data_IF_878789881951
#
_entry.id   IF_878789881951
#
_cell.length_a   1.000
_cell.length_b   1.000
_cell.length_c   1.000
_cell.angle_alpha   90.00
_cell.angle_beta   90.00
_cell.angle_gamma   90.00
#
_symmetry.space_group_name_H-M   'P 1'
#
loop_
_entity.id
_entity.type
_entity.pdbx_description
1 polymer ?
#
# COMPACT_ATOMS: atom_id res chain seq x y z
N UNK A 1 13.92 -7.49 7.54
CA UNK A 1 12.99 -7.46 6.97
C UNK A 1 12.70 -9.49 7.46
N UNK A 2 11.67 -9.25 7.64
CA UNK A 2 11.73 -11.04 7.63
C UNK A 2 10.80 -11.44 6.78
N UNK A 3 11.34 -13.38 6.67
CA UNK A 3 10.64 -13.85 5.34
C UNK A 3 9.42 -13.56 5.05
N UNK A 4 8.38 -13.41 5.98
CA UNK A 4 6.94 -13.16 6.02
C UNK A 4 6.77 -11.52 5.21
N UNK A 5 7.14 -10.59 5.89
CA UNK A 5 7.49 -9.39 4.92
C UNK A 5 8.01 -9.44 3.39
N UNK A 6 9.43 -10.07 3.45
CA UNK A 6 9.33 -10.12 1.98
C UNK A 6 8.38 -10.75 0.99
N UNK A 7 7.84 -11.96 1.30
CA UNK A 7 6.88 -12.74 0.74
C UNK A 7 5.51 -11.74 0.43
N UNK A 8 4.68 -11.14 1.38
CA UNK A 8 4.06 -10.42 0.98
C UNK A 8 4.25 -9.18 0.21
N UNK A 9 5.13 -8.55 0.36
CA UNK A 9 6.30 -7.45 -0.55
C UNK A 9 6.27 -8.30 -2.45
N UNK A 10 6.79 -9.51 -2.16
CA UNK A 10 6.83 -10.18 -3.20
C UNK A 10 5.65 -10.03 -4.25
N UNK A 11 4.05 -10.27 -3.97
CA UNK A 11 3.17 -10.74 -3.53
C UNK A 11 2.47 -9.49 -4.30
N UNK A 12 2.46 -8.18 -3.39
CA UNK A 12 2.27 -6.91 -3.52
C UNK A 12 2.80 -6.71 -4.69
N UNK A 13 3.82 -6.49 -5.17
CA UNK A 13 4.35 -6.04 -7.00
C UNK A 13 3.62 -6.57 -8.11
N UNK A 14 3.34 -7.66 -8.29
CA UNK A 14 2.43 -7.85 -9.28
C UNK A 14 1.24 -6.82 -9.67
N UNK A 15 1.49 -6.22 -10.71
CA UNK A 15 0.75 -5.42 -10.95
C UNK A 15 -1.01 -5.26 -11.22
N UNK A 16 -1.62 -6.83 -11.37
CA UNK A 16 -2.89 -6.96 -11.33
C UNK A 16 -3.69 -7.29 -10.08
N UNK A 17 -2.55 -8.06 -8.93
CA UNK A 17 -2.70 -8.36 -7.78
C UNK A 17 -3.18 -6.36 -6.97
N UNK A 18 -2.02 -5.69 -7.39
CA UNK A 18 -1.65 -4.25 -6.69
C UNK A 18 -3.14 -3.73 -7.30
N UNK A 19 -3.54 -3.91 -8.50
CA UNK A 19 -4.75 -3.08 -9.17
C UNK A 19 -6.00 -3.44 -8.58
N UNK A 20 -6.21 -4.44 -8.37
CA UNK A 20 -7.58 -5.22 -7.62
C UNK A 20 -7.52 -5.24 -6.04
N UNK A 21 -6.63 -4.86 -5.55
CA UNK A 21 -6.63 -4.19 -4.55
C UNK A 21 -7.18 -3.26 -3.95
N UNK A 22 -6.38 -2.46 -4.86
CA UNK A 22 -6.43 -1.14 -4.91
C UNK A 22 -7.83 -0.30 -5.48
N UNK A 23 -8.37 -1.04 -6.21
CA UNK A 23 -10.07 -1.61 -6.86
C UNK A 23 -10.94 -1.70 -6.06
N UNK A 24 -11.02 -2.95 -5.11
CA UNK A 24 -11.56 -3.35 -4.50
C UNK A 24 -11.93 -2.39 -3.10
N UNK A 25 -10.69 -1.87 -2.31
CA UNK A 25 -10.57 -1.24 -1.57
C UNK A 25 -10.81 0.32 -1.67
N UNK A 26 -10.24 1.08 -2.69
CA UNK A 26 -10.77 2.58 -3.13
C UNK A 26 -11.92 2.81 -3.46
N UNK A 27 -12.60 1.70 -4.93
CA UNK A 27 -13.34 2.29 -5.79
C UNK A 27 -14.74 0.72 -5.67
N UNK A 28 -14.65 0.07 -4.77
CA UNK A 28 -16.08 -0.98 -4.61
C UNK A 28 -15.43 -1.47 -5.49
N UNK A 29 -14.95 -2.37 -6.04
CA UNK A 29 -14.92 -3.61 -6.60
C UNK A 29 -15.18 -3.09 -8.25
N UNK A 30 -15.01 -1.85 -8.47
CA UNK A 30 -15.03 -1.07 -10.06
C UNK A 30 -13.63 -1.32 -10.53
N UNK A 31 -13.09 -1.99 -11.64
CA UNK A 31 -11.91 -1.80 -12.11
C UNK A 31 -11.89 -0.12 -12.62
N UNK A 32 -11.30 0.67 -11.86
CA UNK A 32 -10.78 1.79 -12.40
C UNK A 32 -9.40 2.35 -12.31
N UNK A 33 -8.21 1.30 -11.71
CA UNK A 33 -7.17 0.92 -12.02
C UNK A 33 -7.13 -0.29 -12.21
N UNK A 34 -6.27 -0.09 -13.64
CA UNK A 34 -5.44 -1.36 -14.83
C UNK A 34 -4.12 -1.71 -14.62
N UNK A 35 -3.94 -2.93 -14.41
CA UNK A 35 -2.58 -3.24 -13.99
C UNK A 35 -1.42 -2.42 -15.52
N UNK A 36 -2.35 -2.27 -16.46
CA UNK A 36 -1.65 -1.73 -17.87
C UNK A 36 -1.16 -0.15 -17.40
N UNK A 37 -1.59 0.48 -16.65
CA UNK A 37 -1.51 1.81 -16.27
C UNK A 37 -0.93 1.92 -15.16
N UNK A 38 -0.21 0.91 -14.08
CA UNK A 38 1.13 0.50 -13.18
C UNK A 38 2.00 0.74 -13.79
N UNK A 39 2.90 1.59 -13.26
CA UNK A 39 4.42 1.47 -12.90
C UNK A 39 5.56 1.63 -11.89
N UNK A 40 5.87 0.62 -11.52
CA UNK A 40 7.04 0.80 -10.56
C UNK A 40 7.54 1.81 -10.23
N UNK A 41 7.65 2.31 -8.84
CA UNK A 41 8.15 3.68 -8.29
C UNK A 41 9.37 3.09 -7.59
N UNK A 42 10.41 3.80 -7.34
CA UNK A 42 10.88 3.70 -5.96
C UNK A 42 10.75 3.96 -4.71
N UNK A 43 11.10 2.78 -3.79
CA UNK A 43 10.57 2.68 -2.29
C UNK A 43 10.98 3.25 -1.86
N UNK A 44 12.56 3.89 -1.75
CA UNK A 44 13.33 4.75 -0.99
C UNK A 44 12.70 6.28 -1.32
N UNK A 45 12.68 7.04 -0.12
CA UNK A 45 12.48 8.75 -0.31
C UNK A 45 13.51 9.31 0.56
N UNK A 46 13.98 9.87 -0.14
CA UNK A 46 15.49 10.71 0.57
C UNK A 46 14.41 12.54 1.50
N UNK A 47 14.36 12.42 2.53
CA UNK A 47 14.02 13.80 3.05
C UNK A 47 15.20 14.14 4.04
N UNK A 48 15.46 15.53 4.26
CA UNK A 48 16.51 16.43 4.78
C UNK A 48 15.94 16.49 6.18
N UNK A 49 16.51 15.48 7.27
CA UNK A 49 16.01 16.10 8.82
C UNK A 49 16.18 17.48 8.74
N UNK A 50 15.68 18.33 9.75
CA UNK A 50 15.48 19.85 9.77
C UNK A 50 16.52 20.04 11.01
N UNK A 51 17.05 18.59 11.83
CA UNK A 51 18.06 19.07 13.02
C UNK A 51 19.18 18.43 12.92
N UNK A 52 19.60 18.08 12.05
CA UNK A 52 20.88 16.89 11.97
C UNK A 52 22.08 17.26 11.00
N UNK A 53 21.19 17.90 9.84
CA UNK A 53 22.02 17.24 8.36
C UNK A 53 21.98 16.18 7.99
N UNK A 54 21.59 15.45 8.70
CA UNK A 54 21.26 13.63 8.02
C UNK A 54 20.01 13.68 7.38
N UNK A 55 20.71 12.80 6.25
CA UNK A 55 19.45 12.20 5.62
C UNK A 55 18.52 10.96 6.05
N UNK A 56 17.44 11.29 6.00
CA UNK A 56 16.78 10.51 6.57
C UNK A 56 15.95 9.18 5.13
N UNK A 57 16.11 8.47 5.37
CA UNK A 57 15.76 7.73 4.31
C UNK A 57 14.13 6.89 4.67
N UNK A 58 13.33 7.42 4.15
CA UNK A 58 11.80 7.03 4.97
C UNK A 58 11.61 5.65 3.38
N UNK A 59 11.04 5.11 3.83
CA UNK A 59 10.78 3.41 3.03
C UNK A 59 9.23 3.34 3.22
N UNK A 60 8.92 3.02 1.78
CA UNK A 60 7.70 2.53 1.45
C UNK A 60 7.69 1.32 1.14
N UNK A 61 6.36 0.35 1.36
CA UNK A 61 6.60 -0.58 0.84
C UNK A 61 6.61 -1.33 -0.46
N UNK A 62 5.38 -0.85 -1.15
CA UNK A 62 4.95 -1.38 -2.36
C UNK A 62 4.43 -0.28 -3.26
N UNK A 63 5.57 1.17 -3.34
CA UNK A 63 5.07 2.24 -4.52
C UNK A 63 4.70 1.76 -5.78
N UNK A 64 3.37 2.11 -6.55
CA UNK A 64 3.49 2.55 -8.14
C UNK A 64 2.77 3.57 -8.45
N UNK A 65 2.61 4.08 -9.51
CA UNK A 65 2.53 5.32 -10.26
C UNK A 65 1.26 5.02 -11.12
N UNK A 66 0.11 5.31 -10.84
CA UNK A 66 -0.67 4.92 -11.80
C UNK A 66 -0.87 6.28 -12.88
N UNK A 67 -0.59 5.81 -14.36
CA UNK A 67 -1.56 6.82 -15.12
C UNK A 67 -2.47 6.94 -16.37
N UNK A 68 -3.34 7.34 -15.94
CA UNK A 68 -5.21 7.43 -16.02
C UNK A 68 -5.20 8.97 -16.90
N UNK A 69 -5.43 8.53 -18.50
CA UNK A 69 -5.63 9.41 -19.43
C UNK A 69 -4.41 10.81 -19.46
N UNK A 70 -4.29 11.30 -18.50
CA UNK A 70 -3.34 12.74 -18.87
C UNK A 70 -3.02 13.22 -17.05
N UNK A 71 -3.92 12.59 -15.92
CA UNK A 71 -3.37 12.76 -14.71
C UNK A 71 -2.78 11.17 -14.37
N UNK A 72 -1.77 11.69 -13.38
CA UNK A 72 -1.17 10.57 -12.98
C UNK A 72 -1.20 10.61 -11.19
N UNK A 73 -1.47 9.51 -10.78
CA UNK A 73 -1.39 9.58 -9.48
C UNK A 73 -0.66 8.17 -8.82
N UNK A 74 -0.31 8.52 -7.11
CA UNK A 74 0.60 7.63 -6.63
C UNK A 74 0.21 6.56 -5.89
N UNK A 75 0.58 5.53 -5.56
CA UNK A 75 -0.34 4.86 -4.97
C UNK A 75 0.62 3.79 -3.97
N UNK A 76 0.32 3.60 -2.79
CA UNK A 76 1.46 2.54 -2.04
C UNK A 76 0.51 1.43 -1.27
N UNK A 77 1.06 0.49 -1.11
CA UNK A 77 0.71 -0.66 -0.37
C UNK A 77 1.44 -0.77 0.68
N UNK A 78 1.17 -0.51 1.84
CA UNK A 78 1.93 -0.50 3.04
C UNK A 78 1.54 -1.52 3.91
N UNK A 79 2.28 -2.61 4.36
CA UNK A 79 2.43 -3.95 4.98
C UNK A 79 2.38 -3.62 6.53
N UNK A 80 1.34 -3.97 7.14
CA UNK A 80 1.27 -3.95 8.89
C UNK A 80 1.32 -5.30 9.57
N UNK A 81 1.91 -5.85 9.98
CA UNK A 81 1.67 -7.26 10.63
C UNK A 81 1.01 -6.70 12.46
N UNK A 82 1.27 -5.72 12.88
CA UNK A 82 1.06 -5.32 13.63
C UNK A 82 0.65 -3.72 13.91
N UNK A 83 -0.09 -3.50 14.50
CA UNK A 83 -0.53 -2.17 14.74
C UNK A 83 0.83 -1.23 15.28
N UNK A 84 1.27 0.19 14.29
CA UNK A 84 1.98 0.76 14.45
C UNK A 84 1.42 2.52 14.78
N UNK A 85 1.16 2.80 16.03
CA UNK A 85 0.93 3.70 16.30
C UNK A 85 1.37 4.89 16.11
N UNK A 86 1.91 5.66 14.74
CA UNK A 86 2.80 6.25 14.62
C UNK A 86 2.71 6.41 13.14
N UNK A 87 1.72 5.27 12.61
CA UNK A 87 1.23 5.64 11.46
C UNK A 87 0.76 6.65 10.26
N UNK A 88 -0.04 7.32 10.98
CA UNK A 88 -0.68 8.91 10.41
C UNK A 88 0.48 9.64 10.32
N UNK A 89 1.23 9.80 11.07
CA UNK A 89 2.61 10.54 10.78
C UNK A 89 3.66 10.06 9.80
N UNK A 90 3.78 8.75 9.89
CA UNK A 90 4.78 8.02 8.86
C UNK A 90 3.80 8.63 7.52
N UNK A 91 2.45 8.47 7.03
CA UNK A 91 2.00 8.48 5.91
C UNK A 91 1.92 9.75 5.39
N UNK A 92 1.52 10.72 6.67
CA UNK A 92 2.24 12.07 5.98
C UNK A 92 3.84 12.43 5.76
N UNK A 93 4.61 11.70 6.26
CA UNK A 93 6.45 11.80 5.32
C UNK A 93 6.04 11.20 4.34
N UNK A 94 5.90 10.01 3.99
CA UNK A 94 5.51 10.14 2.32
C UNK A 94 4.77 10.92 1.36
N UNK A 95 3.71 11.27 1.83
CA UNK A 95 2.87 12.42 1.30
C UNK A 95 3.81 13.34 0.79
N UNK A 96 4.28 13.95 2.49
CA UNK A 96 5.33 15.17 2.17
C UNK A 96 6.45 14.76 1.05
N UNK A 97 7.30 13.94 1.26
CA UNK A 97 8.12 13.18 0.03
C UNK A 97 7.92 13.41 -1.22
N UNK A 98 7.04 12.65 -1.41
CA UNK A 98 6.26 12.27 -2.87
C UNK A 98 5.76 13.81 -3.56
N UNK A 99 5.13 14.90 -2.75
CA UNK A 99 4.39 16.15 -2.98
C UNK A 99 6.35 16.81 -3.42
N UNK A 100 7.23 16.85 -2.39
CA UNK A 100 8.48 17.44 -2.71
C UNK A 100 9.31 17.13 -4.19
N UNK A 101 9.13 16.16 -4.53
CA UNK A 101 10.02 15.17 -5.40
C UNK A 101 9.08 15.82 -6.66
N UNK A 102 8.07 15.91 -6.66
CA UNK A 102 6.99 16.27 -7.97
C UNK A 102 7.59 17.95 -8.00
N UNK A 103 7.53 18.54 -7.16
CA UNK A 103 8.11 20.02 -7.03
C UNK A 103 9.07 20.50 -8.06
N UNK A 104 10.10 19.46 -7.12
CA UNK A 104 11.47 19.50 -7.73
C UNK A 104 11.49 19.07 -9.49
N UNK A 105 10.90 18.08 -10.11
CA UNK A 105 10.65 17.97 -11.79
C UNK A 105 10.02 19.01 -12.04
N UNK A 106 9.10 19.40 -11.41
CA UNK A 106 8.45 21.23 -12.24
C UNK A 106 9.25 21.71 -12.25
N UNK A 107 10.07 22.33 -10.98
CA UNK A 107 11.03 23.11 -10.95
C UNK A 107 12.03 23.14 -12.06
N UNK A 108 12.58 21.98 -12.25
CA UNK A 108 13.65 21.80 -13.62
C UNK A 108 13.05 21.90 -14.76
N UNK A 109 11.86 21.31 -14.91
CA UNK A 109 11.07 21.55 -16.26
C UNK A 109 10.86 23.09 -16.57
N UNK A 110 10.39 23.55 -15.68
CA UNK A 110 9.92 25.40 -15.66
C UNK A 110 11.39 25.84 -15.65
N UNK A 111 12.78 25.78 -15.27
CA UNK A 111 14.27 25.74 -15.83
C UNK A 111 14.64 26.42 -17.03
N UNK A 112 14.16 24.50 -17.57
CA UNK A 112 14.60 23.99 -19.30
C UNK A 112 13.64 24.47 -20.35
N UNK A 113 12.13 25.14 -20.13
CA UNK A 113 11.46 25.50 -20.96
C UNK A 113 11.17 27.15 -20.64
N UNK A 114 11.74 27.85 -19.63
CA UNK A 114 11.47 29.09 -19.31
C UNK A 114 10.04 29.49 -19.02
N UNK A 115 9.17 28.59 -19.38
CA UNK A 115 8.05 28.37 -18.50
C UNK A 115 7.51 29.22 -17.02
N UNK A 116 7.78 30.26 -16.79
CA UNK A 116 7.78 30.89 -14.87
C UNK A 116 7.62 32.57 -15.59
N UNK A 117 6.30 33.09 -14.88
CA UNK A 117 6.69 34.29 -15.22
C UNK A 117 7.09 35.36 -13.90
N UNK A 118 7.24 34.79 -12.77
CA UNK A 118 8.10 35.53 -11.72
C UNK A 118 9.15 34.45 -10.83
N UNK A 119 10.34 34.72 -10.39
CA UNK A 119 10.77 33.72 -9.78
C UNK A 119 10.23 32.90 -8.38
N UNK A 120 9.08 33.12 -8.06
CA UNK A 120 8.59 32.31 -7.09
C UNK A 120 7.85 31.19 -7.59
N UNK A 121 7.21 31.64 -9.17
CA UNK A 121 6.44 30.32 -9.81
C UNK A 121 7.46 29.64 -10.21
N UNK A 122 8.88 29.46 -9.95
CA UNK A 122 9.40 29.12 -10.79
C UNK A 122 9.31 27.38 -10.18
N UNK A 123 9.03 26.91 -9.12
CA UNK A 123 8.95 26.04 -8.38
C UNK A 123 7.64 25.23 -9.09
N UNK A 124 6.31 25.79 -8.57
CA UNK A 124 5.29 25.61 -9.78
C UNK A 124 4.30 26.61 -9.78
N UNK A 125 4.20 26.64 -11.34
CA UNK A 125 3.37 27.82 -11.62
C UNK A 125 1.84 27.30 -11.90
N UNK A 126 1.47 28.68 -11.89
CA UNK A 126 -0.49 28.55 -11.55
C UNK A 126 -1.26 27.26 -12.07
N UNK A 127 -0.68 27.19 -13.58
CA UNK A 127 -1.37 26.17 -14.34
C UNK A 127 -0.85 24.57 -14.08
N UNK A 128 -0.08 24.48 -13.13
CA UNK A 128 0.54 23.39 -12.73
C UNK A 128 -0.25 22.77 -11.52
N UNK A 129 -0.26 21.63 -11.13
CA UNK A 129 -1.04 20.64 -10.56
C UNK A 129 0.18 19.39 -9.97
N UNK A 130 -0.14 19.31 -8.50
CA UNK A 130 0.52 18.42 -7.91
C UNK A 130 -0.13 16.52 -7.85
N UNK A 131 0.01 15.51 -8.99
CA UNK A 131 -0.70 14.28 -8.61
C UNK A 131 -1.11 13.45 -7.23
N UNK A 132 -1.70 13.55 -6.77
CA UNK A 132 -2.56 12.40 -5.73
C UNK A 132 -1.20 11.72 -5.41
N UNK A 133 -1.64 11.46 -3.74
CA UNK A 133 -0.52 10.29 -3.32
C UNK A 133 -1.35 10.09 -2.37
N UNK A 134 -1.53 8.44 -2.19
CA UNK A 134 -2.52 7.68 -1.28
C UNK A 134 -1.97 6.40 -1.18
N UNK A 135 -1.65 6.29 0.49
CA UNK A 135 -1.40 4.72 1.12
C UNK A 135 -2.43 4.07 1.87
N UNK A 136 -2.70 2.75 1.24
CA UNK A 136 -3.11 2.04 1.79
C UNK A 136 -2.46 0.63 2.85
N UNK A 137 -2.92 0.90 4.18
CA UNK A 137 -2.55 0.28 5.12
C UNK A 137 -2.94 -1.36 5.04
N UNK A 138 -2.25 -2.22 4.83
CA UNK A 138 -2.95 -3.45 4.85
C UNK A 138 -2.35 -4.04 5.92
N UNK A 139 -3.60 -4.25 7.43
CA UNK A 139 -3.33 -5.05 8.31
C UNK A 139 -3.51 -6.70 8.39
N UNK A 140 -2.46 -6.79 8.42
CA UNK A 140 -2.02 -8.40 8.52
C UNK A 140 -2.89 -9.13 9.69
N UNK A 141 -2.53 -8.35 10.93
CA UNK A 141 -2.84 -9.01 11.93
C UNK A 141 -4.54 -9.38 12.23
N UNK A 142 -4.96 -10.30 13.25
CA UNK A 142 -6.17 -10.84 13.52
C UNK A 142 -7.14 -9.91 14.45
N UNK A 143 -6.05 -9.00 14.92
CA UNK A 143 -6.25 -7.60 15.31
C UNK A 143 -7.11 -6.96 14.53
N UNK A 144 -8.37 -6.16 14.92
CA UNK A 144 -8.64 -5.00 13.85
C UNK A 144 -8.05 -3.86 14.59
N UNK A 145 -7.30 -3.04 13.50
CA UNK A 145 -6.73 -1.89 13.68
C UNK A 145 -7.61 -0.66 14.08
N UNK A 146 -8.29 -0.16 15.38
CA UNK A 146 -9.28 0.89 15.57
C UNK A 146 -8.32 2.34 15.41
N UNK A 147 -7.60 2.80 16.17
CA UNK A 147 -6.96 3.82 16.04
C UNK A 147 -5.25 3.25 16.87
N UNK A 148 -4.40 4.62 15.80
CA UNK A 148 -4.83 5.78 15.60
C UNK A 148 -5.55 5.53 13.82
N UNK A 149 -6.52 6.03 13.25
CA UNK A 149 -6.50 6.07 12.49
C UNK A 149 -6.32 7.54 11.35
N UNK A 150 -6.26 8.34 12.26
CA UNK A 150 -5.91 10.01 11.11
C UNK A 150 -4.67 10.54 12.61
N UNK A 151 -4.54 12.19 12.02
CA UNK A 151 -3.14 12.64 12.46
C UNK A 151 -3.76 12.93 14.35
N UNK A 152 -5.25 13.56 14.22
CA UNK A 152 -6.03 13.80 15.31
C UNK A 152 -6.24 13.12 16.45
N UNK A 153 -5.84 11.46 16.20
CA UNK A 153 -6.22 10.33 17.23
C UNK A 153 -4.63 10.61 18.20
N UNK A 154 -3.79 11.27 17.54
CA UNK A 154 -2.42 11.43 18.38
C UNK A 154 -2.03 12.67 18.84
N UNK A 155 -3.05 13.23 18.74
CA UNK A 155 -2.84 14.73 19.56
C UNK A 155 -3.76 15.20 20.83
N UNK A 156 -3.37 15.92 21.46
CA UNK A 156 -3.55 16.19 22.71
C UNK A 156 -4.17 17.80 22.64
N UNK A 157 -5.27 18.02 22.95
CA UNK A 157 -5.99 19.54 22.98
C UNK A 157 -6.56 19.41 24.16
N UNK A 158 -6.44 20.79 24.52
CA UNK A 158 -7.02 21.40 25.81
C UNK A 158 -8.30 20.73 26.09
N UNK A 159 -9.29 21.42 27.10
CA UNK A 159 -9.95 20.66 27.24
C UNK A 159 -11.01 22.00 26.85
N UNK A 160 -10.89 23.66 26.95
CA UNK A 160 -11.49 24.60 26.91
C UNK A 160 -11.32 25.43 24.97
N UNK A 161 -10.23 24.69 24.67
CA UNK A 161 -10.01 25.16 23.34
C UNK A 161 -10.16 24.23 22.25
N UNK A 162 -10.43 23.20 22.55
CA UNK A 162 -10.03 21.93 21.65
C UNK A 162 -10.69 22.01 20.27
N UNK A 163 -11.76 22.02 20.48
CA UNK A 163 -13.10 22.28 19.47
C UNK A 163 -12.37 23.37 17.84
N UNK A 164 -11.60 24.54 18.82
CA UNK A 164 -11.16 25.65 18.22
C UNK A 164 -10.22 25.01 17.24
N UNK A 165 -9.14 24.59 17.95
CA UNK A 165 -7.52 24.43 17.41
C UNK A 165 -7.99 23.12 16.65
N UNK A 166 -9.07 21.89 16.78
CA UNK A 166 -8.67 21.02 15.60
C UNK A 166 -9.74 21.70 13.76
N UNK A 167 -10.48 22.40 14.30
CA UNK A 167 -10.56 23.23 12.40
C UNK A 167 -9.24 23.79 12.07
N UNK A 168 -8.12 23.82 12.55
CA UNK A 168 -7.19 24.84 11.78
C UNK A 168 -6.38 23.51 11.66
N UNK A 169 -6.22 21.92 12.05
CA UNK A 169 -5.40 20.89 12.08
C UNK A 169 -6.28 20.21 11.13
N UNK A 170 -5.25 20.21 10.00
CA UNK A 170 -5.68 18.99 8.40
C UNK A 170 -6.19 17.14 9.55
N UNK A 171 -6.98 16.61 9.42
CA UNK A 171 -7.22 15.82 10.01
C UNK A 171 -6.42 14.19 9.58
N UNK A 172 -6.10 14.77 8.17
CA UNK A 172 -4.61 13.07 7.83
C UNK A 172 -5.14 12.28 8.34
N UNK A 173 -6.33 11.52 7.71
CA UNK A 173 -7.22 10.42 7.52
C UNK A 173 -6.25 9.49 6.75
N UNK A 174 -5.83 8.21 7.31
CA UNK A 174 -5.18 6.90 6.82
C UNK A 174 -6.22 5.84 5.93
N UNK A 175 -5.77 5.15 5.29
CA UNK A 175 -6.89 4.24 4.67
C UNK A 175 -6.36 2.88 4.86
N UNK A 176 -6.93 2.13 6.12
CA UNK A 176 -6.04 1.32 6.77
C UNK A 176 -7.16 0.00 6.44
N UNK A 177 -7.03 -1.06 6.24
CA UNK A 177 -7.56 -2.11 4.95
C UNK A 177 -7.47 -3.88 6.65
N UNK A 178 -8.25 -4.44 7.22
CA UNK A 178 -7.91 -5.18 8.04
C UNK A 178 -8.67 -6.30 7.42
N UNK A 179 -7.76 -6.84 7.28
CA UNK A 179 -7.73 -8.45 6.08
C UNK A 179 -8.70 -9.10 6.66
N UNK A 180 -8.29 -10.01 7.72
CA UNK A 180 -8.92 -10.69 8.93
C UNK A 180 -10.15 -10.75 8.65
N UNK A 181 -10.57 -9.40 9.15
CA UNK A 181 -12.21 -9.32 9.25
C UNK A 181 -12.75 -8.85 7.81
N UNK A 182 -12.76 -8.70 6.64
CA UNK A 182 -13.11 -8.75 5.57
C UNK A 182 -14.40 -9.35 5.52
N UNK A 183 -15.50 -8.92 4.99
CA UNK A 183 -16.90 -9.84 4.87
C UNK A 183 -16.58 -10.04 3.42
N UNK A 184 -17.45 -11.53 3.12
CA UNK A 184 -18.09 -12.38 2.16
C UNK A 184 -18.02 -11.53 0.51
N UNK A 185 -18.80 -10.86 1.28
CA UNK A 185 -18.95 -9.81 -0.29
C UNK A 185 -18.21 -9.18 -0.65
N UNK A 186 -16.91 -8.63 0.54
CA UNK A 186 -15.76 -7.59 -0.31
C UNK A 186 -14.70 -8.71 -0.65
N UNK A 187 -14.70 -9.68 0.13
CA UNK A 187 -13.82 -10.98 -0.35
C UNK A 187 -13.93 -11.59 -2.04
N UNK A 188 -15.17 -11.60 -2.46
CA UNK A 188 -15.95 -11.81 -3.80
C UNK A 188 -15.41 -10.47 -4.78
N UNK A 189 -15.42 -9.92 -4.39
CA UNK A 189 -15.03 -8.60 -5.46
C UNK A 189 -13.32 -8.83 -5.81
N UNK A 190 -12.34 -9.29 -4.84
CA UNK A 190 -11.19 -9.73 -5.35
C UNK A 190 -10.89 -10.60 -6.99
N UNK A 191 -9.94 -10.23 -7.86
CA UNK A 191 -10.18 -11.02 -8.75
C UNK A 191 -8.68 -11.94 -8.93
N UNK A 192 -7.89 -11.38 -8.43
CA UNK A 192 -6.57 -11.50 -8.31
C UNK A 192 -6.10 -12.60 -7.25
N UNK A 193 -5.14 -13.26 -7.04
CA UNK A 193 -4.59 -14.54 -5.78
C UNK A 193 -5.20 -13.88 -4.86
N UNK A 194 -5.23 -12.87 -4.25
CA UNK A 194 -4.90 -11.97 -3.15
C UNK A 194 -6.73 -12.42 -2.33
N UNK A 195 -7.75 -12.92 -3.34
CA UNK A 195 -8.75 -13.48 -2.21
C UNK A 195 -8.28 -14.24 -2.13
N UNK A 196 -7.42 -15.20 -2.09
CA UNK A 196 -7.37 -16.57 -1.42
C UNK A 196 -6.48 -15.87 -0.29
N UNK A 197 -5.67 -15.13 0.00
CA UNK A 197 -5.11 -14.69 1.10
C UNK A 197 -5.72 -14.07 2.43
N UNK A 198 -6.91 -13.26 1.72
CA UNK A 198 -7.92 -12.61 2.81
C UNK A 198 -8.82 -13.68 3.10
N UNK A 199 -8.92 -14.72 2.38
CA UNK A 199 -9.69 -15.75 2.75
C UNK A 199 -9.49 -16.49 3.76
N UNK A 200 -7.87 -17.07 3.44
CA UNK A 200 -7.14 -17.27 4.24
C UNK A 200 -7.02 -16.77 6.12
N UNK A 201 -6.63 -15.63 6.02
CA UNK A 201 -6.81 -14.77 7.03
C UNK A 201 -7.87 -14.40 7.75
N UNK A 202 -9.03 -14.41 7.13
CA UNK A 202 -10.29 -15.03 7.93
C UNK A 202 -10.60 -16.06 8.46
N UNK A 203 -10.19 -16.96 8.10
CA UNK A 203 -10.39 -18.36 8.51
C UNK A 203 -9.47 -18.98 9.65
N UNK A 204 -8.07 -18.20 9.44
CA UNK A 204 -7.22 -19.22 10.22
C UNK A 204 -7.11 -19.15 11.55
N UNK A 205 -7.76 -18.26 12.54
CA UNK A 205 -7.87 -18.82 14.02
C UNK A 205 -9.00 -20.13 13.88
N UNK A 206 -10.25 -20.06 13.38
CA UNK A 206 -10.52 -21.52 13.51
C UNK A 206 -10.88 -22.37 12.71
N UNK A 207 -9.91 -23.44 13.28
CA UNK A 207 -9.40 -24.87 12.72
C UNK A 207 -10.34 -25.37 11.54
N UNK A 208 -11.81 -25.37 12.09
CA UNK A 208 -12.57 -26.23 11.51
C UNK A 208 -13.09 -25.18 9.80
N UNK A 209 -12.83 -23.88 10.14
CA UNK A 209 -12.96 -22.85 8.61
C UNK A 209 -12.20 -23.57 7.93
N UNK A 210 -10.77 -23.42 8.44
CA UNK A 210 -9.48 -23.55 7.72
C UNK A 210 -9.53 -24.85 7.31
N UNK A 211 -9.91 -26.10 7.80
CA UNK A 211 -10.28 -26.95 6.96
C UNK A 211 -11.08 -27.29 6.38
N UNK A 212 -12.51 -26.22 6.32
CA UNK A 212 -13.33 -26.48 5.01
C UNK A 212 -12.65 -25.77 3.70
N UNK A 213 -12.01 -24.36 4.34
CA UNK A 213 -11.45 -23.82 3.36
C UNK A 213 -10.46 -24.45 2.41
N UNK A 214 -9.87 -25.17 3.03
CA UNK A 214 -9.14 -25.91 1.86
C UNK A 214 -9.23 -27.27 1.73
N UNK A 215 -10.50 -27.89 2.18
CA UNK A 215 -10.95 -29.03 1.30
C UNK A 215 -11.48 -28.45 0.24
N UNK A 216 -12.43 -27.43 0.10
CA UNK A 216 -13.76 -26.81 -1.03
C UNK A 216 -12.95 -25.84 -1.69
N UNK A 217 -11.99 -25.30 -1.80
CA UNK A 217 -11.20 -24.30 -2.68
C UNK A 217 -10.64 -24.54 -3.65
N UNK A 218 -11.01 -24.66 -4.59
CA UNK A 218 -10.32 -24.95 -5.89
C UNK A 218 -9.30 -23.73 -6.12
N UNK A 219 -7.94 -23.67 -6.41
CA UNK A 219 -6.95 -22.66 -6.32
C UNK A 219 -6.54 -22.82 -8.04
N UNK A 220 -7.05 -22.10 -8.20
CA UNK A 220 -6.59 -20.90 -9.68
C UNK A 220 -5.80 -20.15 -9.48
N UNK A 221 -4.43 -20.07 -9.63
CA UNK A 221 -3.39 -18.79 -9.35
C UNK A 221 -2.54 -18.65 -10.25
N UNK A 222 -3.01 -17.25 -10.79
CA UNK A 222 -1.61 -16.38 -11.31
C UNK A 222 -0.52 -16.56 -10.97
N UNK A 223 -0.12 -16.08 -10.07
CA UNK A 223 1.24 -16.28 -9.10
C UNK A 223 1.46 -17.22 -8.24
N UNK A 224 1.48 -18.58 -8.96
CA UNK A 224 1.40 -20.05 -7.41
C UNK A 224 2.84 -20.06 -6.73
N UNK A 225 3.83 -19.31 -7.26
CA UNK A 225 5.04 -19.80 -6.41
C UNK A 225 4.97 -18.46 -5.58
N UNK A 226 4.63 -17.22 -5.88
CA UNK A 226 4.20 -15.91 -5.03
C UNK A 226 3.54 -16.19 -3.74
N UNK A 227 2.52 -17.00 -4.39
CA UNK A 227 1.33 -17.79 -3.12
C UNK A 227 2.11 -18.60 -2.44
N UNK A 228 2.67 -19.63 -3.05
CA UNK A 228 3.45 -20.63 -2.08
C UNK A 228 4.16 -20.19 -1.17
N UNK A 229 4.81 -19.17 -1.20
CA UNK A 229 6.34 -18.65 -0.77
C UNK A 229 5.74 -17.88 0.75
N UNK A 230 4.41 -16.77 0.58
CA UNK A 230 3.43 -16.63 1.16
C UNK A 230 2.91 -17.77 2.24
N UNK A 231 2.34 -18.27 1.64
CA UNK A 231 1.80 -19.40 2.42
C UNK A 231 2.80 -20.63 3.62
N UNK A 232 4.48 -21.01 3.20
CA UNK A 232 4.88 -21.33 3.60
C UNK A 232 5.20 -20.06 4.94
N UNK A 233 5.82 -19.27 4.46
CA UNK A 233 5.90 -17.99 5.49
C UNK A 233 5.26 -17.77 6.52
N UNK A 234 4.11 -17.68 6.35
CA UNK A 234 2.57 -17.56 7.36
C UNK A 234 2.45 -18.79 7.94
N UNK A 235 2.62 -19.88 7.72
CA UNK A 235 2.67 -21.32 8.32
C UNK A 235 3.68 -21.41 8.81
N UNK A 236 5.01 -21.20 8.34
CA UNK A 236 5.96 -22.13 8.47
C UNK A 236 6.02 -23.33 8.22
N UNK A 237 5.47 -24.14 7.15
CA UNK A 237 4.84 -25.15 6.71
C UNK A 237 6.25 -25.08 5.39
N UNK A 238 7.15 -26.26 5.58
CA UNK A 238 7.78 -26.62 4.61
C UNK A 238 7.21 -27.43 3.57
N UNK A 239 6.36 -27.94 3.47
CA UNK A 239 5.40 -28.19 2.15
C UNK A 239 4.90 -27.88 1.12
N UNK A 240 4.74 -26.56 1.41
CA UNK A 240 4.84 -25.42 0.39
C UNK A 240 6.01 -24.97 0.28
N UNK A 241 7.27 -25.32 0.35
CA UNK A 241 8.26 -24.98 -0.49
C UNK A 241 8.32 -25.81 -1.23
N UNK A 242 8.40 -27.25 -0.93
CA UNK A 242 8.38 -28.19 -1.75
C UNK A 242 7.52 -28.22 -2.90
N UNK A 243 6.32 -27.82 -2.60
CA UNK A 243 5.34 -27.91 -3.53
C UNK A 243 5.72 -26.86 -4.81
N UNK A 244 6.61 -25.56 -4.29
CA UNK A 244 7.26 -24.90 -5.43
C UNK A 244 7.80 -25.04 -5.94
N UNK A 245 9.09 -26.20 -5.36
CA UNK A 245 10.20 -26.79 -6.48
C UNK A 245 9.67 -27.42 -7.20
N UNK A 246 8.72 -28.40 -7.21
CA UNK A 246 7.75 -29.05 -8.08
C UNK A 246 7.25 -28.38 -9.42
N UNK A 247 7.02 -27.16 -9.18
CA UNK A 247 6.16 -26.41 -9.86
C UNK A 247 7.37 -25.48 -10.78
N UNK A 248 8.50 -25.05 -10.14
CA UNK A 248 9.31 -24.84 -11.04
C UNK A 248 10.38 -26.05 -11.70
N UNK A 249 10.37 -26.95 -11.41
CA UNK A 249 10.74 -28.11 -12.23
C UNK A 249 9.87 -28.71 -12.98
N UNK A 250 9.00 -28.61 -13.16
CA UNK A 250 7.78 -28.80 -14.32
C UNK A 250 7.60 -27.75 -15.56
N UNK A 251 8.03 -26.34 -15.55
CA UNK A 251 8.20 -25.04 -16.00
C UNK A 251 9.21 -25.55 -16.51
N UNK A 252 10.74 -25.33 -15.66
CA UNK A 252 11.85 -25.53 -16.68
C UNK A 252 12.03 -26.53 -17.46
N UNK A 253 11.25 -27.74 -17.92
CA UNK A 253 11.40 -28.83 -18.88
C UNK A 253 10.37 -28.84 -20.03
N UNK A 254 9.85 -27.71 -20.39
CA UNK A 254 9.19 -27.13 -21.15
C UNK A 254 9.68 -26.57 -22.17
#
# INVERSE_FOLDING_TARGET
MGAKDLAEKNLLQYKDVFSDIVNVNLFGGRCYVSAKELSREPGELITKAVSDDKLRQLQMDVPMKCKKDNINFFLCLENQSDKNNIMPVRDMGYQHAKYMEQIKEAKESNRKTGNYPTPMTKELNDSQKLSPVITLVLNYSQKEWEKPRCLNDMLEFPEDIGEELTKWIPEHPICIINLASQSETTICQYQSDFKYIVRYLCCRNDRKKLDEYFQITEFELDHPEAFLDWLSAVTNDRRYRKAKELIEETEGKG
#
